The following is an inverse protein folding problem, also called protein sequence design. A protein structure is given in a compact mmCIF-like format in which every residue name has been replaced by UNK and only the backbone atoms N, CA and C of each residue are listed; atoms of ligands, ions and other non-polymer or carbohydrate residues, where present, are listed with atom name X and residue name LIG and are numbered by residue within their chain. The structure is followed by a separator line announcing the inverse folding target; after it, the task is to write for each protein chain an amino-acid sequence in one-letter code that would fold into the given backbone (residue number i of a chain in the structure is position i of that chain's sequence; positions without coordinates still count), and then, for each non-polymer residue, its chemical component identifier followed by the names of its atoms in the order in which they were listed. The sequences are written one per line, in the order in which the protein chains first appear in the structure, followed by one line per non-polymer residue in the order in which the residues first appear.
data_IF_091647956688
#
_entry.id   IF_091647956688
#
_cell.length_a   1.000
_cell.length_b   1.000
_cell.length_c   1.000
_cell.angle_alpha   90.00
_cell.angle_beta   90.00
_cell.angle_gamma   90.00
#
_symmetry.space_group_name_H-M   'P 1'
#
loop_
_entity.id
_entity.type
_entity.pdbx_description
1 polymer ?
#
# COMPACT_ATOMS: atom_id res chain seq x y z
N UNK A 1 -26.72 5.34 -19.07
CA UNK A 1 -26.45 4.43 -18.51
C UNK A 1 -25.51 3.29 -19.65
N UNK A 2 -25.53 3.19 -20.78
CA UNK A 2 -24.84 2.53 -21.49
C UNK A 2 -22.89 2.49 -21.18
N UNK A 3 -22.73 3.84 -20.99
CA UNK A 3 -21.36 3.85 -20.98
C UNK A 3 -20.64 3.27 -19.22
N UNK A 4 -21.40 3.50 -17.93
CA UNK A 4 -21.28 2.49 -16.76
C UNK A 4 -21.05 1.30 -17.30
N UNK A 5 -21.38 0.95 -17.78
CA UNK A 5 -21.60 -0.53 -17.69
C UNK A 5 -19.99 -1.07 -18.85
N UNK A 6 -20.03 -0.04 -19.64
CA UNK A 6 -18.73 -0.52 -20.37
C UNK A 6 -17.32 -0.14 -19.63
N UNK A 7 -17.25 0.94 -18.42
CA UNK A 7 -16.41 0.89 -17.51
C UNK A 7 -15.72 0.00 -16.85
N UNK A 8 -17.15 -0.50 -16.08
CA UNK A 8 -17.53 -1.89 -15.42
C UNK A 8 -16.64 -2.98 -16.00
N UNK A 9 -17.25 -3.11 -17.25
CA UNK A 9 -17.15 -4.15 -17.88
C UNK A 9 -15.36 -4.33 -18.19
N UNK A 10 -14.85 -3.16 -18.66
CA UNK A 10 -13.24 -3.04 -18.78
C UNK A 10 -12.69 -3.29 -17.15
N UNK A 11 -12.59 -2.98 -16.43
CA UNK A 11 -12.13 -2.83 -15.33
C UNK A 11 -12.47 -4.73 -14.50
N UNK A 12 -13.86 -5.12 -15.11
CA UNK A 12 -13.35 -6.56 -14.50
C UNK A 12 -12.45 -7.52 -15.81
N UNK A 13 -12.84 -6.87 -16.96
CA UNK A 13 -11.09 -7.82 -17.57
C UNK A 13 -10.09 -7.71 -17.66
N UNK A 14 -10.18 -6.47 -16.98
CA UNK A 14 -8.66 -5.83 -17.26
C UNK A 14 -8.07 -6.29 -15.38
N UNK A 15 -6.66 -6.77 -15.29
CA UNK A 15 -5.68 -7.04 -14.43
C UNK A 15 -5.14 -5.92 -13.48
N UNK A 16 -4.61 -6.56 -12.49
CA UNK A 16 -3.83 -5.08 -11.49
C UNK A 16 -2.48 -4.91 -12.24
N UNK A 17 -2.00 -6.17 -12.69
CA UNK A 17 -1.10 -6.38 -13.73
C UNK A 17 -0.51 -4.97 -14.84
N UNK A 18 -2.08 -5.30 -15.64
CA UNK A 18 -1.65 -4.69 -16.85
C UNK A 18 -1.50 -2.90 -16.55
N UNK A 19 -1.88 -2.58 -15.52
CA UNK A 19 -1.63 -1.36 -14.99
C UNK A 19 -0.32 -1.08 -14.61
N UNK A 20 0.80 -2.11 -14.13
CA UNK A 20 2.33 -1.89 -14.05
C UNK A 20 2.77 -1.88 -15.35
N UNK A 21 3.91 -0.31 -15.06
CA UNK A 21 4.40 -0.04 -16.24
C UNK A 21 5.94 -1.14 -16.17
N UNK A 22 6.14 -1.24 -17.71
CA UNK A 22 7.35 -1.89 -17.99
C UNK A 22 8.68 -1.72 -16.90
N UNK A 23 8.55 -0.33 -16.36
CA UNK A 23 9.52 -0.08 -15.69
C UNK A 23 9.27 1.07 -14.49
N UNK A 24 9.25 0.68 -13.07
CA UNK A 24 8.95 1.40 -11.88
C UNK A 24 10.30 1.53 -11.08
N UNK A 25 10.35 2.48 -10.37
CA UNK A 25 11.04 2.84 -8.77
C UNK A 25 10.07 2.74 -8.19
N UNK A 26 10.36 1.34 -7.17
CA UNK A 26 9.63 1.33 -5.74
C UNK A 26 10.53 1.51 -4.52
N UNK A 27 10.50 2.26 -3.47
CA UNK A 27 11.77 2.72 -2.49
C UNK A 27 10.70 1.91 -1.27
N UNK A 28 11.61 0.65 -0.57
CA UNK A 28 11.38 0.22 0.47
C UNK A 28 11.82 0.15 1.31
N UNK A 29 11.58 0.69 2.82
CA UNK A 29 12.61 1.01 3.59
C UNK A 29 12.74 -0.26 5.03
N UNK A 30 13.07 -0.01 5.44
CA UNK A 30 13.55 -1.76 6.57
C UNK A 30 13.13 -0.88 8.08
N UNK A 31 12.30 -1.57 9.01
CA UNK A 31 11.84 -1.24 10.01
C UNK A 31 13.06 -0.36 10.91
N UNK A 32 14.18 -1.14 10.85
CA UNK A 32 15.13 -0.63 11.93
C UNK A 32 15.56 0.78 11.39
N UNK A 33 15.34 1.40 10.11
CA UNK A 33 15.81 2.79 9.41
C UNK A 33 15.25 4.08 10.29
N UNK A 34 15.72 4.88 11.02
CA UNK A 34 15.41 6.29 11.48
C UNK A 34 14.63 6.91 10.65
N UNK A 35 13.58 7.32 11.29
CA UNK A 35 12.39 7.99 10.61
C UNK A 35 12.34 9.37 9.63
N UNK A 36 13.95 10.36 10.14
CA UNK A 36 14.35 11.12 9.75
C UNK A 36 15.01 10.92 8.59
N UNK A 37 15.89 9.90 8.25
CA UNK A 37 16.53 9.38 7.17
C UNK A 37 15.32 8.93 5.99
N UNK A 38 14.47 8.06 6.38
CA UNK A 38 13.09 7.32 5.94
C UNK A 38 12.27 8.79 5.07
N UNK A 39 12.31 10.04 5.76
CA UNK A 39 11.41 11.35 5.44
C UNK A 39 12.37 11.66 4.32
N UNK A 40 13.59 11.76 4.26
CA UNK A 40 14.54 12.27 3.58
C UNK A 40 14.46 11.64 2.34
N UNK A 41 14.61 10.38 2.49
CA UNK A 41 14.50 9.36 1.33
C UNK A 41 13.31 9.49 0.24
N UNK A 42 12.28 9.19 1.23
CA UNK A 42 10.79 9.80 0.24
C UNK A 42 10.90 11.31 -0.77
N UNK A 43 11.30 12.52 0.49
CA UNK A 43 11.72 13.39 -0.70
C UNK A 43 12.60 13.42 -1.12
N UNK A 44 13.83 12.98 -1.47
CA UNK A 44 15.01 12.81 -1.97
C UNK A 44 14.37 12.05 -3.90
N UNK A 45 13.77 10.92 -3.15
CA UNK A 45 13.20 9.55 -3.96
C UNK A 45 11.96 10.52 -4.85
N UNK A 46 11.59 11.35 -4.68
CA UNK A 46 9.48 12.19 -5.47
C UNK A 46 8.96 11.09 -4.85
N UNK A 47 8.84 10.11 -3.99
CA UNK A 47 7.77 9.50 -3.18
C UNK A 47 7.46 9.82 -2.45
N UNK A 48 6.10 9.23 -1.96
CA UNK A 48 4.96 10.12 -1.15
C UNK A 48 4.59 8.60 0.00
N UNK A 49 4.95 7.82 -0.20
CA UNK A 49 4.96 6.68 0.48
C UNK A 49 5.62 5.51 -0.07
N UNK A 50 6.17 4.89 1.46
CA UNK A 50 7.21 3.58 1.08
C UNK A 50 6.28 2.07 1.79
N UNK A 51 6.46 0.82 1.15
CA UNK A 51 6.46 -0.36 1.81
C UNK A 51 7.35 -0.68 2.90
N UNK A 52 7.11 -1.44 4.07
CA UNK A 52 7.84 -1.91 5.11
C UNK A 52 8.64 -2.52 5.27
N UNK A 53 9.60 -3.03 5.17
CA UNK A 53 10.43 -4.20 5.49
C UNK A 53 11.03 -4.53 6.50
N UNK A 54 10.50 -5.73 7.42
CA UNK A 54 10.84 -6.13 8.28
C UNK A 54 12.23 -7.41 8.22
N UNK A 55 13.31 -6.73 8.46
CA UNK A 55 14.54 -7.80 8.24
C UNK A 55 14.84 -8.84 9.64
N UNK A 56 14.07 -8.96 10.87
CA UNK A 56 14.17 -9.61 11.70
C UNK A 56 13.39 -10.50 11.63
N UNK A 57 12.10 -10.70 10.58
CA UNK A 57 11.09 -11.75 10.41
C UNK A 57 11.39 -11.93 8.87
N UNK A 58 12.09 -11.30 7.91
CA UNK A 58 12.21 -11.63 6.63
C UNK A 58 11.42 -11.37 5.75
N UNK A 59 10.10 -10.48 6.06
CA UNK A 59 9.22 -10.20 5.45
C UNK A 59 8.35 -8.90 5.67
N UNK A 60 7.29 -8.84 4.78
CA UNK A 60 7.20 -7.29 4.78
C UNK A 60 6.38 -6.97 6.68
N UNK A 61 5.88 -6.14 7.10
CA UNK A 61 5.80 -5.85 8.42
C UNK A 61 4.36 -5.94 8.44
N UNK A 62 3.57 -6.94 8.83
CA UNK A 62 2.25 -6.87 9.46
C UNK A 62 1.82 -8.64 9.06
N UNK A 63 2.77 -9.42 8.41
CA UNK A 63 2.26 -10.80 8.01
C UNK A 63 1.97 -11.13 9.13
N UNK A 64 0.16 -11.64 9.72
CA UNK A 64 0.05 -12.90 10.15
C UNK A 64 -0.06 -13.69 9.89
N UNK A 65 0.44 -14.96 10.14
CA UNK A 65 0.89 -16.32 9.62
C UNK A 65 -0.68 -17.05 8.53
N UNK A 66 -0.34 -17.76 8.21
CA UNK A 66 -0.53 -18.85 7.33
C UNK A 66 -1.55 -18.65 6.05
N UNK A 67 -0.94 -19.03 5.03
CA UNK A 67 -1.56 -19.61 3.91
C UNK A 67 -1.94 -21.12 4.12
N UNK A 68 -2.76 -21.20 4.84
CA UNK A 68 -2.85 -22.72 5.48
C UNK A 68 -4.13 -23.35 4.46
N UNK A 69 -3.98 -24.31 3.74
CA UNK A 69 -4.57 -24.98 3.32
C UNK A 69 -5.96 -25.49 3.56
N UNK A 70 -7.18 -24.29 3.42
CA UNK A 70 -8.38 -24.68 3.59
C UNK A 70 -9.03 -25.67 2.81
N UNK A 71 -9.88 -27.29 2.66
CA UNK A 71 -9.64 -27.90 2.31
C UNK A 71 -10.99 -27.73 1.02
N UNK A 72 -10.86 -28.77 -0.14
CA UNK A 72 -11.98 -28.99 -0.59
C UNK A 72 -13.39 -28.86 -0.18
N UNK A 73 -14.70 -28.00 -0.26
CA UNK A 73 -15.94 -28.52 -0.15
C UNK A 73 -16.37 -26.80 -0.43
N UNK A 74 -17.77 -26.84 -1.19
CA UNK A 74 -18.45 -25.99 -1.62
C UNK A 74 -18.57 -24.43 -1.60
N UNK A 75 -18.73 -23.98 -2.84
CA UNK A 75 -18.96 -22.27 -2.95
C UNK A 75 -18.06 -21.16 -2.75
N UNK A 76 -18.14 -20.44 -4.09
CA UNK A 76 -17.20 -19.92 -4.13
C UNK A 76 -17.75 -18.46 -2.73
N UNK A 77 -17.84 -18.64 -1.62
CA UNK A 77 -17.29 -17.64 -0.51
C UNK A 77 -16.17 -16.79 -0.78
N UNK A 78 -15.95 -15.74 -0.72
CA UNK A 78 -14.92 -14.69 -0.76
C UNK A 78 -14.12 -15.15 -0.05
N UNK A 79 -12.72 -15.16 -0.10
CA UNK A 79 -11.81 -16.03 1.24
C UNK A 79 -11.66 -14.80 1.80
N UNK A 80 -11.89 -14.10 2.66
CA UNK A 80 -11.49 -13.27 3.63
C UNK A 80 -10.49 -12.65 3.29
N UNK A 81 -10.17 -11.46 2.68
CA UNK A 81 -9.53 -10.37 1.89
C UNK A 81 -8.10 -10.92 2.36
N UNK A 82 -7.01 -11.55 1.81
CA UNK A 82 -5.85 -11.49 2.61
C UNK A 82 -5.16 -10.34 3.21
N UNK A 83 -5.61 -10.43 4.84
CA UNK A 83 -4.66 -9.55 5.48
C UNK A 83 -3.39 -8.84 4.83
N UNK A 84 -3.47 -7.94 3.96
CA UNK A 84 -2.09 -8.19 3.01
C UNK A 84 -0.80 -7.44 4.00
N UNK A 85 0.43 -7.53 4.26
CA UNK A 85 1.39 -7.13 4.86
C UNK A 85 2.31 -5.93 3.56
N UNK A 86 2.38 -5.01 3.68
CA UNK A 86 3.61 -3.85 4.21
C UNK A 86 3.32 -3.47 5.13
N UNK A 87 3.38 -3.28 6.31
CA UNK A 87 3.65 -1.47 6.93
C UNK A 87 3.68 -0.51 5.76
N UNK A 88 2.66 0.52 5.76
CA UNK A 88 3.04 1.66 4.52
C UNK A 88 3.59 2.70 5.81
N UNK A 89 4.35 3.20 5.14
CA UNK A 89 4.93 5.04 5.76
C UNK A 89 4.91 5.57 4.81
N UNK A 90 3.97 6.34 5.22
CA UNK A 90 2.96 7.46 4.38
C UNK A 90 3.12 8.93 4.75
N UNK A 91 3.11 10.20 4.02
CA UNK A 91 3.16 11.90 4.46
C UNK A 91 2.19 11.72 6.04
N UNK A 92 1.49 11.03 5.92
CA UNK A 92 0.15 10.82 7.06
C UNK A 92 1.12 10.79 8.43
N UNK A 93 1.65 9.36 8.20
CA UNK A 93 2.40 9.22 9.47
C UNK A 93 3.47 10.10 9.66
N UNK A 94 3.85 10.86 9.00
CA UNK A 94 4.94 12.10 8.78
C UNK A 94 4.19 13.13 10.15
N UNK A 95 3.50 13.69 9.33
CA UNK A 95 2.33 14.85 9.99
C UNK A 95 1.71 14.05 11.52
N UNK A 96 1.59 12.99 11.60
CA UNK A 96 1.30 12.62 13.06
C UNK A 96 2.40 12.39 13.94
N UNK A 97 3.80 12.42 13.82
CA UNK A 97 5.42 11.76 14.41
C UNK A 97 5.34 13.80 14.31
N UNK A 98 5.22 14.46 13.76
CA UNK A 98 5.40 16.09 13.96
C UNK A 98 4.55 16.59 14.71
N UNK A 99 3.05 16.11 14.95
CA UNK A 99 2.45 16.25 15.39
C UNK A 99 2.47 16.24 16.89
N UNK A 100 2.64 14.91 17.15
CA UNK A 100 3.09 14.19 18.70
C UNK A 100 4.56 14.79 19.03
N UNK A 101 5.53 15.03 18.69
CA UNK A 101 6.73 15.42 19.00
C UNK A 101 7.57 16.70 18.70
N UNK A 102 6.69 17.47 17.82
CA UNK A 102 6.53 19.31 18.04
C UNK A 102 6.02 20.09 18.79
N UNK A 103 7.20 20.50 20.10
CA UNK A 103 6.43 21.67 21.07
C UNK A 103 6.92 23.09 20.90
N UNK A 104 7.49 23.87 20.54
CA UNK A 104 8.29 25.00 20.11
C UNK A 104 9.32 24.66 19.04
N UNK A 105 8.85 26.10 17.90
CA UNK A 105 9.89 26.14 17.09
C UNK A 105 11.25 26.56 17.73
N UNK A 106 11.59 27.29 19.05
CA UNK A 106 12.67 26.93 19.36
C UNK A 106 13.40 25.84 19.90
N UNK A 107 12.83 24.76 19.90
CA UNK A 107 12.99 23.64 20.21
C UNK A 107 13.41 22.34 19.24
N UNK A 108 14.72 21.90 18.87
CA UNK A 108 14.81 20.91 17.87
C UNK A 108 14.45 19.86 18.36
N UNK A 109 13.53 18.96 17.43
CA UNK A 109 12.97 17.80 17.77
C UNK A 109 13.80 16.33 17.96
N UNK A 110 14.97 16.45 18.83
CA UNK A 110 15.71 15.26 19.26
C UNK A 110 15.35 13.95 18.77
N UNK A 111 14.26 14.13 19.38
CA UNK A 111 13.62 12.80 19.68
C UNK A 111 13.52 11.92 18.26
N UNK A 112 12.82 12.80 17.23
CA UNK A 112 12.71 12.20 15.81
C UNK A 112 13.85 12.07 15.13
N UNK A 113 15.26 12.24 15.69
CA UNK A 113 16.95 12.27 14.89
C UNK A 113 16.66 10.55 15.48
N UNK A 114 16.27 10.22 16.36
CA UNK A 114 17.02 9.19 17.22
C UNK A 114 15.83 8.00 17.09
N UNK A 115 14.44 8.07 16.99
CA UNK A 115 13.97 7.10 16.74
C UNK A 115 13.50 6.40 15.36
N UNK A 116 13.28 5.00 15.38
CA UNK A 116 12.97 3.85 14.67
C UNK A 116 11.69 3.98 13.90
N UNK A 117 11.78 3.62 12.70
CA UNK A 117 10.48 3.17 12.38
C UNK A 117 9.86 2.18 13.04
N UNK A 118 10.26 0.76 13.55
CA UNK A 118 9.99 -0.27 13.98
C UNK A 118 8.90 0.48 15.79
N UNK A 119 10.37 1.40 16.72
CA UNK A 119 9.77 2.16 17.77
C UNK A 119 8.31 2.82 17.76
N UNK A 120 8.80 3.67 16.07
CA UNK A 120 7.34 4.57 16.76
C UNK A 120 6.17 4.20 16.29
N UNK A 121 6.06 2.81 15.22
CA UNK A 121 5.02 2.13 15.03
C UNK A 121 4.63 1.05 16.71
N UNK A 122 5.14 0.73 17.00
CA UNK A 122 5.01 0.25 18.48
C UNK A 122 4.22 1.20 19.19
N UNK A 123 4.69 2.32 19.35
CA UNK A 123 3.95 3.66 20.22
C UNK A 123 2.54 3.96 19.02
N UNK A 124 2.37 3.79 18.23
CA UNK A 124 1.24 4.37 17.37
C UNK A 124 0.18 3.09 17.64
N UNK A 125 0.81 2.17 16.93
CA UNK A 125 -0.26 0.78 16.67
C UNK A 125 -0.90 0.56 18.14
N UNK A 126 -0.33 0.63 19.26
CA UNK A 126 -1.38 0.78 20.18
C UNK A 126 -2.54 1.25 20.43
N UNK A 127 -2.66 2.54 19.86
CA UNK A 127 -3.99 3.63 19.63
C UNK A 127 -4.69 2.92 18.68
N UNK A 128 -4.36 2.71 17.46
CA UNK A 128 -5.57 2.55 16.54
C UNK A 128 -4.35 1.03 15.21
N UNK A 129 -5.17 -0.23 15.20
CA UNK A 129 -4.81 -1.25 14.39
C UNK A 129 -6.06 -1.16 13.64
N UNK A 130 -5.12 -0.42 11.91
CA UNK A 130 -5.50 -0.20 10.95
C UNK A 130 -5.01 -1.30 9.68
N UNK A 131 -5.61 -2.72 9.78
CA UNK A 131 -4.97 -3.96 8.57
C UNK A 131 -5.18 -2.85 7.25
N UNK A 132 -3.90 -3.44 6.88
CA UNK A 132 -3.29 -2.75 5.71
C UNK A 132 -4.03 -3.72 4.77
N UNK A 133 -4.42 -3.01 3.65
CA UNK A 133 -4.53 -3.34 2.42
C UNK A 133 -4.19 -3.70 1.53
N UNK A 134 -4.09 -4.60 0.52
CA UNK A 134 -3.07 -4.71 -0.60
C UNK A 134 -4.06 -6.09 -1.88
N UNK A 135 -3.36 -6.34 -3.05
CA UNK A 135 -4.02 -6.67 -3.73
C UNK A 135 -3.07 -7.39 -4.32
N UNK A 136 -3.29 -8.76 -5.10
CA UNK A 136 -2.56 -9.67 -6.12
C UNK A 136 -2.81 -8.67 -7.41
N UNK A 137 -1.82 -9.24 -7.98
CA UNK A 137 -0.95 -8.84 -9.40
C UNK A 137 -2.71 -9.09 -10.35
N UNK A 138 -2.95 -10.17 -10.26
CA UNK A 138 -3.84 -11.18 -11.04
C UNK A 138 -5.38 -10.66 -10.80
N UNK A 139 -5.76 -9.97 -9.83
CA UNK A 139 -6.91 -10.09 -9.52
C UNK A 139 -7.33 -8.74 -10.51
N UNK A 140 -8.72 -8.07 -10.79
CA UNK A 140 -9.33 -7.24 -11.53
C UNK A 140 -9.24 -6.30 -10.95
N UNK A 141 -8.72 -4.96 -12.12
CA UNK A 141 -8.86 -3.55 -11.70
C UNK A 141 -9.91 -2.95 -11.30
N UNK A 142 -11.49 -3.79 -11.36
CA UNK A 142 -12.44 -3.07 -9.93
C UNK A 142 -12.54 -3.76 -8.94
N UNK A 143 -11.53 -4.83 -8.85
CA UNK A 143 -11.66 -5.26 -7.25
C UNK A 143 -10.65 -3.93 -6.57
N UNK A 144 -9.28 -3.70 -7.48
CA UNK A 144 -8.81 -2.62 -6.60
C UNK A 144 -9.27 -1.22 -6.76
N UNK A 145 -9.90 -0.66 -7.38
CA UNK A 145 -11.09 0.48 -7.67
C UNK A 145 -12.17 0.15 -6.25
N UNK A 146 -12.70 -0.90 -5.86
CA UNK A 146 -13.65 -1.24 -4.77
C UNK A 146 -12.67 -1.24 -3.33
N UNK A 147 -11.67 -1.77 -3.41
CA UNK A 147 -10.46 -1.91 -2.09
C UNK A 147 -10.32 -0.54 -2.25
N UNK A 148 -9.80 1.09 -2.95
CA UNK A 148 -9.28 2.06 -2.26
C UNK A 148 -10.41 2.71 -1.98
N UNK A 149 -11.78 2.91 -2.53
CA UNK A 149 -12.94 3.20 -1.93
C UNK A 149 -13.70 2.93 -0.60
N UNK A 150 -13.96 1.84 -0.78
CA UNK A 150 -14.21 0.75 0.59
C UNK A 150 -12.95 0.89 1.93
N UNK A 151 -12.22 1.13 2.03
CA UNK A 151 -10.80 0.94 2.32
C UNK A 151 -10.61 2.63 2.77
N UNK A 152 -11.47 3.79 1.94
CA UNK A 152 -10.83 4.89 1.94
C UNK A 152 -9.63 5.37 1.89
N UNK A 153 -8.60 4.85 1.39
CA UNK A 153 -7.50 4.31 0.85
C UNK A 153 -6.92 5.08 -0.53
N UNK A 154 -5.36 5.97 -0.32
CA UNK A 154 -5.41 6.54 -1.85
C UNK A 154 -4.22 5.56 -2.37
N UNK A 155 -3.70 4.91 -1.96
CA UNK A 155 -2.74 3.72 -2.11
C UNK A 155 -3.19 2.34 -1.90
N UNK A 156 -3.05 1.45 -2.98
CA UNK A 156 -2.90 0.36 -2.76
C UNK A 156 -1.95 -0.41 -3.44
N UNK A 157 -0.91 -1.29 -2.45
CA UNK A 157 0.04 -1.90 -2.53
C UNK A 157 -0.21 -3.62 -3.61
N UNK A 158 0.34 -3.68 -4.86
CA UNK A 158 0.09 -4.45 -5.45
C UNK A 158 1.27 -5.68 -5.02
N UNK A 159 1.02 -6.59 -4.81
CA UNK A 159 2.11 -7.82 -4.04
C UNK A 159 1.72 -9.18 -4.56
N UNK A 160 2.66 -9.40 -5.21
CA UNK A 160 2.47 -10.97 -5.76
C UNK A 160 2.80 -12.00 -4.14
N UNK A 161 1.48 -12.86 -4.43
CA UNK A 161 1.12 -13.66 -3.43
C UNK A 161 2.09 -14.50 -3.27
N UNK A 162 3.16 -15.23 -4.31
CA UNK A 162 3.87 -16.37 -4.43
C UNK A 162 5.20 -15.60 -4.06
N UNK A 163 5.90 -14.71 -4.37
CA UNK A 163 7.10 -13.96 -3.49
C UNK A 163 7.23 -13.32 -2.72
N UNK A 164 5.73 -12.90 -1.76
CA UNK A 164 5.28 -11.59 -1.31
C UNK A 164 5.83 -10.64 -1.25
N UNK A 165 6.37 -10.09 -2.44
CA UNK A 165 7.10 -9.13 -3.08
C UNK A 165 6.02 -7.92 -3.63
N UNK A 166 6.37 -6.79 -2.92
CA UNK A 166 5.67 -5.43 -3.45
C UNK A 166 5.86 -5.12 -4.79
N UNK A 167 4.96 -5.10 -5.53
CA UNK A 167 5.52 -5.11 -7.23
C UNK A 167 5.01 -3.37 -7.55
N UNK A 168 4.04 -3.47 -7.07
CA UNK A 168 3.40 -1.82 -7.68
C UNK A 168 2.42 -0.94 -6.42
N UNK A 169 2.62 0.40 -6.51
CA UNK A 169 1.43 1.39 -5.80
C UNK A 169 0.48 1.97 -6.72
N UNK A 170 -0.68 1.38 -6.80
CA UNK A 170 -1.87 1.62 -7.72
C UNK A 170 -2.30 3.25 -6.89
N UNK A 171 -2.52 4.08 -7.22
CA UNK A 171 -3.35 5.03 -7.40
C UNK A 171 -4.50 5.37 -8.17
N UNK A 172 -5.47 5.96 -7.37
CA UNK A 172 -6.29 6.77 -8.52
C UNK A 172 -6.23 7.54 -9.09
N UNK A 173 -5.37 8.31 -9.51
CA UNK A 173 -4.77 8.96 -10.61
C UNK A 173 -4.62 7.77 -11.61
N UNK A 174 -3.41 7.18 -11.54
CA UNK A 174 -3.35 6.03 -12.58
C UNK A 174 -4.04 5.48 -13.61
N UNK A 175 -5.17 4.81 -12.40
CA UNK A 175 -6.40 4.02 -12.52
C UNK A 175 -6.85 4.84 -13.62
N UNK A 176 -7.28 5.97 -13.13
CA UNK A 176 -7.96 7.03 -14.00
C UNK A 176 -7.43 7.67 -15.20
N UNK A 177 -6.22 7.56 -15.30
CA UNK A 177 -5.40 7.97 -16.79
C UNK A 177 -5.41 6.25 -17.41
N UNK A 178 -5.58 5.61 -17.29
CA UNK A 178 -5.48 4.10 -17.80
C UNK A 178 -6.64 4.00 -18.78
N UNK A 179 -7.97 4.10 -17.65
CA UNK A 179 -9.07 4.76 -18.28
C UNK A 179 -9.08 5.36 -19.38
N UNK A 180 -8.77 6.37 -19.06
CA UNK A 180 -8.94 7.60 -20.46
C UNK A 180 -8.15 7.11 -21.61
N UNK A 181 -6.84 6.33 -21.19
CA UNK A 181 -6.70 6.04 -22.64
C UNK A 181 -6.87 5.05 -23.18
N UNK A 182 -7.93 4.30 -22.47
CA UNK A 182 -8.83 3.36 -23.54
C UNK A 182 -10.35 3.76 -23.98
N UNK A 183 -10.29 4.67 -23.22
CA UNK A 183 -11.61 5.42 -23.91
C UNK A 183 -11.04 6.65 -25.43
N UNK A 184 -9.80 6.60 -25.32
CA UNK A 184 -9.66 7.30 -26.61
C UNK A 184 -9.14 6.51 -27.74
N UNK A 185 -8.75 5.13 -27.43
CA UNK A 185 -8.54 4.07 -28.01
C UNK A 185 -9.55 3.21 -28.56
N UNK A 186 -10.89 3.32 -28.04
CA UNK A 186 -11.74 2.94 -28.79
C UNK A 186 -12.86 3.99 -29.74
N UNK A 187 -12.54 3.50 -30.74
CA UNK A 187 -13.53 4.08 -32.14
C UNK A 187 -14.81 4.62 -31.48
#
# INVERSE_FOLDING_TARGET
DTHRGAYTAFMKSHRCYDLIPTSSKLVVFDTSLQVKKAFFALVTNGVRAAPLWDSKKQSFVGEQGGWGSLGAEGGWQDPPHPACPPGMLTITDFINILHRYYKSPMVQIYELEEHKIETWREVYLQDSFKPLVCISPNASLFDAVSSLIRNKIHRLPVIDPDSGNTLYILTHKRILKFLKLFVSLCP
#
